data_IF_218295107558
#
_entry.id   IF_218295107558
#
_cell.length_a   1.000
_cell.length_b   1.000
_cell.length_c   1.000
_cell.angle_alpha   90.00
_cell.angle_beta   90.00
_cell.angle_gamma   90.00
#
_symmetry.space_group_name_H-M   'P 1'
#
loop_
_entity.id
_entity.type
_entity.pdbx_description
1 polymer ?
#
# COMPACT_ATOMS: atom_id res chain seq x y z
N UNK A 1 39.45 56.45 -0.88
CA UNK A 1 39.48 55.30 -0.49
C UNK A 1 38.48 55.65 1.11
N UNK A 2 37.07 54.67 1.25
CA UNK A 2 36.97 54.14 2.05
C UNK A 2 35.71 53.16 1.29
N UNK A 3 36.00 51.82 1.83
CA UNK A 3 35.32 50.79 1.03
C UNK A 3 33.58 50.75 1.19
N UNK A 4 32.78 50.66 0.60
CA UNK A 4 31.29 49.98 0.46
C UNK A 4 31.04 48.34 0.53
N UNK A 5 30.27 48.82 2.11
CA UNK A 5 30.25 47.11 2.74
C UNK A 5 28.74 46.86 1.92
N UNK A 6 29.21 45.49 1.54
CA UNK A 6 27.67 45.02 0.82
C UNK A 6 27.21 44.19 1.75
N UNK A 7 25.76 43.99 2.00
CA UNK A 7 25.00 43.35 2.57
C UNK A 7 24.11 43.62 2.21
N UNK A 8 23.16 42.28 1.29
CA UNK A 8 23.16 40.78 1.13
C UNK A 8 21.90 41.08 1.23
N UNK A 9 21.13 40.60 -0.17
CA UNK A 9 19.55 40.25 -0.67
C UNK A 9 19.51 38.76 -0.61
N UNK A 10 18.42 38.71 0.79
CA UNK A 10 17.84 37.35 1.27
C UNK A 10 16.61 37.19 -0.05
N UNK A 11 17.37 35.85 -0.95
CA UNK A 11 16.37 35.24 -2.06
C UNK A 11 15.59 34.54 -1.38
N UNK A 12 14.49 34.93 -0.97
CA UNK A 12 13.39 34.17 -0.78
C UNK A 12 12.71 32.84 -1.76
N UNK A 13 13.64 31.66 -2.17
CA UNK A 13 13.48 30.94 -2.95
C UNK A 13 12.33 30.32 -2.97
N UNK A 14 11.50 30.10 -3.83
CA UNK A 14 10.57 29.03 -4.22
C UNK A 14 9.63 28.40 -3.76
N UNK A 15 8.45 29.30 -3.71
CA UNK A 15 7.32 28.33 -3.47
C UNK A 15 6.32 27.87 -4.86
N UNK A 16 7.04 27.22 -5.68
CA UNK A 16 6.63 26.79 -6.90
C UNK A 16 5.48 25.70 -6.46
N UNK A 17 4.12 25.51 -7.23
CA UNK A 17 3.24 24.72 -7.52
C UNK A 17 4.00 23.40 -7.41
N UNK A 18 3.64 22.68 -6.48
CA UNK A 18 3.63 20.82 -6.66
C UNK A 18 3.55 20.13 -7.87
N UNK A 19 4.07 19.26 -8.06
CA UNK A 19 4.58 18.81 -9.14
C UNK A 19 2.59 18.20 -9.65
N UNK A 20 2.28 18.35 -10.84
CA UNK A 20 1.13 17.99 -11.30
C UNK A 20 0.53 16.45 -10.91
N UNK A 21 -0.75 16.57 -10.38
CA UNK A 21 -1.55 15.24 -10.03
C UNK A 21 -1.09 13.93 -10.44
N UNK A 22 -0.45 13.31 -9.10
CA UNK A 22 -0.21 12.21 -9.11
C UNK A 22 -2.00 11.55 -8.83
N UNK A 23 -1.93 9.90 -9.86
CA UNK A 23 -3.25 9.58 -9.46
C UNK A 23 -3.66 9.62 -7.93
N UNK A 24 -4.90 9.48 -7.51
CA UNK A 24 -5.00 9.47 -6.13
C UNK A 24 -4.49 7.97 -6.17
N UNK A 25 -4.15 7.54 -4.59
CA UNK A 25 -3.52 6.39 -3.72
C UNK A 25 -4.69 4.79 -4.62
N UNK A 26 -6.41 4.95 -4.21
CA UNK A 26 -7.16 4.36 -4.86
C UNK A 26 -7.48 4.17 -6.90
N UNK A 27 -6.52 4.41 -7.25
CA UNK A 27 -6.96 4.53 -8.96
C UNK A 27 -6.86 3.27 -9.43
N UNK A 28 -7.81 2.73 -9.67
CA UNK A 28 -7.45 1.41 -10.10
C UNK A 28 -7.55 0.21 -9.59
N UNK A 29 -8.21 0.88 -8.38
CA UNK A 29 -8.70 -0.58 -7.78
C UNK A 29 -10.12 -0.90 -7.78
N UNK A 30 -10.26 -1.92 -7.09
CA UNK A 30 -11.61 -2.35 -6.90
C UNK A 30 -12.62 -1.42 -6.51
N UNK A 31 -14.05 -0.94 -6.87
CA UNK A 31 -14.25 0.12 -6.25
C UNK A 31 -14.60 -0.48 -4.87
N UNK A 32 -15.02 -1.59 -4.51
CA UNK A 32 -15.49 -1.76 -2.86
C UNK A 32 -14.33 -1.71 -2.34
N UNK A 33 -12.86 -2.01 -2.71
CA UNK A 33 -11.61 -2.11 -1.92
C UNK A 33 -11.48 -0.10 -1.54
N UNK A 34 -11.59 0.19 -3.11
CA UNK A 34 -11.52 2.05 -2.50
C UNK A 34 -12.43 2.67 -1.52
N UNK A 35 -13.79 2.26 -1.60
CA UNK A 35 -14.80 2.35 -1.22
C UNK A 35 -14.74 2.28 0.60
N UNK A 36 -13.89 1.18 0.83
CA UNK A 36 -13.71 0.51 2.44
C UNK A 36 -12.55 0.99 2.57
N UNK A 37 -11.32 1.68 1.86
CA UNK A 37 -10.30 2.29 2.05
C UNK A 37 -10.49 3.56 2.58
N UNK A 38 -11.73 4.54 1.61
CA UNK A 38 -11.88 5.57 1.93
C UNK A 38 -12.60 5.93 3.43
N UNK A 39 -13.41 5.05 3.41
CA UNK A 39 -14.21 5.00 4.89
C UNK A 39 -13.06 4.80 5.96
N UNK A 40 -12.56 3.81 5.90
CA UNK A 40 -11.42 3.77 6.96
C UNK A 40 -10.46 4.93 6.97
N UNK A 41 -9.89 5.29 6.03
CA UNK A 41 -8.80 6.26 6.28
C UNK A 41 -9.42 7.75 6.59
N UNK A 42 -10.69 7.55 6.48
CA UNK A 42 -11.33 8.81 6.97
C UNK A 42 -11.69 8.86 8.98
N UNK A 43 -11.71 7.69 9.03
CA UNK A 43 -12.02 6.69 10.42
C UNK A 43 -11.10 7.40 11.09
N UNK A 44 -9.79 6.87 10.60
CA UNK A 44 -8.63 6.94 10.99
C UNK A 44 -7.74 8.44 11.58
N UNK A 45 -8.29 9.23 10.57
CA UNK A 45 -7.78 10.46 10.36
C UNK A 45 -8.64 11.05 11.41
N UNK A 46 -10.17 11.04 11.88
CA UNK A 46 -10.91 11.59 12.60
C UNK A 46 -10.23 11.36 14.19
N UNK A 47 -9.44 10.15 14.30
CA UNK A 47 -8.92 9.69 15.29
C UNK A 47 -7.35 9.59 15.42
N UNK A 48 -7.27 11.19 14.48
CA UNK A 48 -5.75 11.43 14.76
C UNK A 48 -4.52 10.03 14.28
N UNK A 49 -5.19 8.87 13.51
CA UNK A 49 -3.77 8.12 13.65
C UNK A 49 -3.68 8.27 11.92
N UNK A 50 -2.63 8.03 11.41
CA UNK A 50 -1.83 8.37 10.27
C UNK A 50 -2.06 7.04 9.38
N UNK A 51 -2.72 7.13 8.31
CA UNK A 51 -2.72 5.86 7.88
C UNK A 51 -2.71 6.38 6.23
N UNK A 52 -1.88 5.75 4.79
CA UNK A 52 -1.76 5.75 3.53
C UNK A 52 -1.48 4.56 2.88
N UNK A 53 -1.95 4.38 1.70
CA UNK A 53 -1.68 3.63 0.36
C UNK A 53 0.04 3.50 0.54
N UNK A 54 0.78 2.90 0.80
CA UNK A 54 2.21 2.58 -0.44
C UNK A 54 2.37 2.29 -2.01
N UNK A 55 0.85 1.37 -2.16
CA UNK A 55 1.24 0.53 -2.90
C UNK A 55 -0.47 -0.42 -3.20
N UNK A 56 -0.97 0.73 -3.90
CA UNK A 56 -2.32 0.21 -4.61
C UNK A 56 -2.62 -0.59 -5.84
N UNK A 57 -2.92 -0.61 -6.74
CA UNK A 57 -3.28 -1.14 -8.11
C UNK A 57 -1.69 -1.38 -8.93
N UNK A 58 -1.21 -2.33 -9.44
CA UNK A 58 -0.85 -2.70 -9.97
C UNK A 58 -0.75 -2.75 -11.30
N UNK A 59 0.14 -1.76 -12.16
CA UNK A 59 0.24 -2.86 -13.57
C UNK A 59 0.70 -4.10 -13.78
N UNK A 60 0.50 -5.04 -15.06
CA UNK A 60 1.33 -6.30 -15.34
C UNK A 60 2.85 -6.20 -15.46
N UNK A 61 3.03 -5.23 -16.18
CA UNK A 61 4.30 -4.44 -16.09
C UNK A 61 5.28 -4.17 -15.21
N UNK A 62 4.76 -3.19 -13.79
CA UNK A 62 5.49 -3.16 -12.94
C UNK A 62 5.51 -4.16 -11.94
N UNK A 63 4.22 -5.50 -12.03
CA UNK A 63 3.80 -6.52 -11.35
C UNK A 63 5.02 -7.56 -11.89
N UNK A 64 5.46 -7.73 -13.12
CA UNK A 64 7.01 -8.35 -13.37
C UNK A 64 8.02 -7.93 -13.46
N UNK A 65 7.92 -7.02 -12.99
CA UNK A 65 9.47 -6.29 -13.04
C UNK A 65 9.63 -6.67 -11.39
N UNK A 66 9.16 -6.16 -10.18
CA UNK A 66 8.65 -6.77 -8.73
C UNK A 66 9.21 -8.52 -8.53
N UNK A 67 8.47 -8.77 -9.79
CA UNK A 67 8.95 -10.61 -9.55
C UNK A 67 10.10 -10.96 -10.16
N UNK A 68 10.41 -10.33 -10.63
CA UNK A 68 11.93 -10.37 -11.62
C UNK A 68 13.25 -10.15 -9.88
N UNK A 69 13.21 -9.05 -9.93
CA UNK A 69 13.56 -8.28 -9.02
C UNK A 69 13.43 -9.46 -7.06
N UNK A 70 12.22 -10.03 -7.16
CA UNK A 70 11.93 -10.63 -6.00
C UNK A 70 12.85 -12.10 -6.25
N UNK A 71 12.65 -12.63 -7.41
CA UNK A 71 13.63 -13.90 -7.73
C UNK A 71 15.09 -13.51 -7.61
N UNK A 72 15.46 -12.59 -8.21
CA UNK A 72 17.24 -12.11 -7.90
C UNK A 72 17.53 -12.03 -5.94
N UNK A 73 16.67 -11.38 -5.46
CA UNK A 73 17.09 -11.05 -3.96
C UNK A 73 16.90 -12.59 -3.42
N UNK A 74 15.61 -13.26 -3.75
CA UNK A 74 15.67 -14.50 -2.63
C UNK A 74 16.07 -15.98 -3.52
N UNK A 75 16.82 -15.44 -4.77
CA UNK A 75 17.31 -17.18 -5.36
C UNK A 75 16.49 -17.74 -5.61
N UNK A 76 15.32 -17.99 -5.62
CA UNK A 76 13.79 -18.74 -6.40
C UNK A 76 13.04 -18.70 -6.70
N UNK A 77 12.34 -19.17 -7.41
CA UNK A 77 10.52 -18.35 -7.52
C UNK A 77 9.86 -19.02 -6.40
N UNK A 78 10.29 -20.60 -6.02
CA UNK A 78 9.57 -20.65 -4.21
C UNK A 78 9.92 -19.61 -3.43
N UNK A 79 11.03 -19.47 -3.06
CA UNK A 79 11.55 -18.54 -1.47
C UNK A 79 10.46 -17.01 -2.45
N UNK A 80 10.86 -16.86 -3.33
CA UNK A 80 10.33 -15.21 -4.09
C UNK A 80 8.83 -15.29 -3.72
N UNK A 81 7.97 -16.13 -3.96
CA UNK A 81 6.45 -16.36 -3.80
C UNK A 81 5.52 -15.94 -2.49
N UNK A 82 6.78 -16.12 -1.50
CA UNK A 82 6.48 -15.86 0.23
C UNK A 82 6.35 -14.46 0.26
N UNK A 83 6.83 -13.50 -0.51
CA UNK A 83 6.69 -11.99 -0.56
C UNK A 83 6.22 -11.55 -1.89
N UNK A 84 6.03 -11.79 -3.04
CA UNK A 84 5.91 -11.48 -4.33
C UNK A 84 5.47 -12.42 -5.85
N UNK A 85 4.29 -12.37 -5.36
CA UNK A 85 3.41 -13.16 -6.94
C UNK A 85 4.08 -12.78 -8.16
N UNK A 86 3.68 -13.83 -9.47
CA UNK A 86 3.98 -13.18 -10.20
C UNK A 86 2.65 -12.49 -10.72
N UNK A 87 2.77 -11.90 -11.70
CA UNK A 87 1.97 -10.98 -12.01
C UNK A 87 0.50 -11.54 -12.78
N UNK A 88 0.42 -12.73 -13.08
CA UNK A 88 -0.88 -13.55 -13.23
C UNK A 88 -1.84 -13.71 -11.91
N UNK A 89 -1.18 -14.22 -10.95
CA UNK A 89 -1.44 -14.23 -9.59
C UNK A 89 -1.60 -13.15 -8.36
N UNK A 90 -1.01 -11.64 -8.84
CA UNK A 90 -1.07 -10.94 -7.87
C UNK A 90 -2.35 -9.85 -7.65
N UNK A 91 -2.91 -9.98 -6.81
CA UNK A 91 -4.01 -9.23 -6.26
C UNK A 91 -4.06 -8.22 -6.79
N UNK A 92 -3.06 -7.39 -6.36
CA UNK A 92 -2.60 -5.91 -6.95
C UNK A 92 -3.07 -5.72 -8.50
N UNK A 93 -2.40 -6.51 -9.25
CA UNK A 93 -2.79 -6.39 -10.34
C UNK A 93 -4.14 -6.07 -11.00
N UNK A 94 -4.50 -6.94 -10.16
CA UNK A 94 -6.61 -7.02 -10.38
C UNK A 94 -7.21 -5.95 -9.69
N UNK A 95 -6.50 -5.00 -8.91
CA UNK A 95 -6.83 -3.61 -8.18
C UNK A 95 -7.55 -4.27 -6.88
N UNK A 96 -7.26 -5.31 -6.14
CA UNK A 96 -7.92 -5.59 -5.07
C UNK A 96 -7.21 -6.31 -3.77
N UNK A 97 -6.28 -5.36 -4.19
CA UNK A 97 -5.12 -5.38 -3.03
C UNK A 97 -4.33 -3.87 -2.47
N UNK A 98 -4.18 -3.58 -1.23
CA UNK A 98 -3.85 -2.34 -0.46
C UNK A 98 -2.56 -2.75 -0.03
N UNK A 99 -1.12 -2.05 0.01
CA UNK A 99 -0.36 -1.89 0.94
C UNK A 99 -0.29 -0.94 1.74
N UNK A 100 -0.66 -0.63 3.12
CA UNK A 100 -0.53 0.45 3.54
C UNK A 100 0.22 0.76 4.59
N UNK A 101 0.73 2.29 5.10
CA UNK A 101 1.70 2.90 5.99
C UNK A 101 1.08 3.66 6.97
N UNK A 102 1.87 4.26 7.29
CA UNK A 102 3.47 3.55 8.44
C UNK A 102 2.36 2.02 9.22
N UNK A 103 3.23 1.69 9.81
CA UNK A 103 2.92 0.12 10.61
C UNK A 103 2.39 0.47 11.45
N UNK A 104 1.96 1.38 12.72
CA UNK A 104 1.20 2.20 13.40
C UNK A 104 -0.45 2.11 12.69
N UNK A 105 -0.19 2.46 11.71
CA UNK A 105 -1.53 2.71 10.82
C UNK A 105 -1.90 1.11 10.05
N UNK A 106 -1.40 0.65 9.48
CA UNK A 106 -1.44 -0.68 9.30
C UNK A 106 -1.79 -1.61 10.85
N UNK A 107 -1.79 -1.34 11.70
CA UNK A 107 -1.34 -2.30 12.96
C UNK A 107 -3.56 -1.73 13.51
N UNK A 108 -3.85 -0.53 13.56
CA UNK A 108 -4.72 0.26 13.61
C UNK A 108 -5.83 -0.20 12.48
N UNK A 109 -5.75 -0.53 11.28
CA UNK A 109 -6.19 -0.82 10.34
C UNK A 109 -6.15 -2.61 10.36
N UNK A 110 -5.54 -3.37 11.14
CA UNK A 110 -5.69 -4.75 11.71
C UNK A 110 -6.58 -4.87 12.48
N UNK A 111 -6.57 -4.30 13.62
CA UNK A 111 -7.83 -4.32 14.46
C UNK A 111 -9.01 -3.41 14.23
N UNK A 112 -8.90 -2.73 13.21
CA UNK A 112 -10.36 -1.86 12.86
C UNK A 112 -11.54 -2.26 11.77
N UNK A 113 -10.09 -2.29 10.92
CA UNK A 113 -10.66 -2.68 9.37
C UNK A 113 -11.90 -3.75 9.18
N UNK A 114 -11.85 -4.38 9.85
CA UNK A 114 -12.93 -5.35 9.65
C UNK A 114 -14.91 -5.19 9.80
N UNK A 115 -14.68 -3.60 10.26
CA UNK A 115 -15.78 -2.75 10.29
C UNK A 115 -16.02 -2.19 8.79
N UNK A 116 -15.38 -2.34 7.49
CA UNK A 116 -15.52 -1.91 6.59
C UNK A 116 -14.73 -3.58 5.57
N UNK A 117 -14.98 -4.18 6.20
CA UNK A 117 -14.84 -5.73 5.12
C UNK A 117 -12.97 -5.52 5.23
N UNK A 118 -11.87 -5.00 5.48
CA UNK A 118 -10.39 -4.86 5.08
C UNK A 118 -10.16 -5.66 6.25
N UNK A 119 -8.88 -6.79 5.74
CA UNK A 119 -8.40 -7.82 6.44
C UNK A 119 -7.09 -7.69 6.17
N UNK A 120 -5.89 -7.79 7.51
CA UNK A 120 -4.58 -8.27 6.85
C UNK A 120 -4.72 -9.51 6.66
N UNK A 121 -4.25 -10.07 5.05
CA UNK A 121 -4.43 -11.27 4.63
C UNK A 121 -3.30 -12.51 5.09
N UNK A 122 -1.76 -11.50 5.25
CA UNK A 122 -1.00 -12.41 5.24
C UNK A 122 -0.20 -11.93 6.39
N UNK A 123 0.07 -13.35 7.06
CA UNK A 123 0.74 -13.43 8.88
C UNK A 123 2.26 -12.72 8.58
N UNK A 124 3.16 -12.80 7.29
CA UNK A 124 4.54 -12.05 7.02
C UNK A 124 4.31 -11.13 6.23
N UNK A 125 2.72 -10.06 5.82
CA UNK A 125 2.89 -9.10 5.44
C UNK A 125 2.17 -8.11 5.85
N UNK A 126 2.55 -7.31 7.26
CA UNK A 126 2.18 -6.39 8.10
C UNK A 126 1.00 -5.25 7.24
N UNK A 127 2.16 -5.24 6.31
CA UNK A 127 1.22 -3.92 5.28
C UNK A 127 0.60 -4.01 4.64
N UNK A 128 -0.31 -5.36 3.93
CA UNK A 128 -1.38 -6.17 3.12
C UNK A 128 -2.29 -6.25 3.30
N UNK A 129 -3.42 -5.57 2.76
CA UNK A 129 -4.77 -5.69 3.51
C UNK A 129 -5.52 -5.38 2.15
N UNK A 130 -6.64 -6.34 2.14
CA UNK A 130 -7.64 -7.03 1.21
C UNK A 130 -9.02 -7.22 1.59
N UNK A 131 -10.36 -7.02 0.83
CA UNK A 131 -11.11 -7.24 1.26
C UNK A 131 -11.68 -8.49 1.25
N UNK A 132 -11.88 -9.30 2.88
CA UNK A 132 -11.83 -10.25 3.22
C UNK A 132 -12.86 -10.91 3.88
N UNK A 133 -13.79 -9.76 4.42
CA UNK A 133 -14.74 -10.22 5.56
C UNK A 133 -16.29 -9.47 4.75
N UNK A 134 -17.45 -9.82 5.23
CA UNK A 134 -18.64 -8.70 5.12
C UNK A 134 -18.23 -7.76 6.34
N UNK A 135 -18.77 -6.26 5.62
CA UNK A 135 -18.35 -5.24 7.10
C UNK A 135 -18.99 -5.46 8.12
N UNK A 136 -18.08 -5.37 9.18
CA UNK A 136 -18.33 -5.47 10.75
C UNK A 136 -18.76 -7.02 11.46
N UNK A 137 -18.44 -8.13 10.37
CA UNK A 137 -18.01 -9.49 10.88
C UNK A 137 -16.41 -9.47 11.29
N UNK A 138 -16.21 -10.37 11.65
CA UNK A 138 -14.80 -10.70 12.07
C UNK A 138 -13.87 -11.17 10.62
N UNK A 139 -12.52 -10.79 10.62
CA UNK A 139 -11.51 -11.46 9.37
C UNK A 139 -10.94 -12.61 9.77
N UNK A 140 -11.36 -13.81 8.66
CA UNK A 140 -10.63 -14.58 8.92
C UNK A 140 -9.49 -14.76 8.98
N UNK A 141 -9.18 -16.31 9.02
CA UNK A 141 -7.64 -16.53 9.79
C UNK A 141 -6.68 -15.79 8.39
N UNK A 142 -5.42 -15.13 9.02
CA UNK A 142 -4.59 -15.14 8.36
C UNK A 142 -3.87 -15.95 7.25
N UNK A 143 -3.20 -15.99 5.74
CA UNK A 143 -2.49 -17.31 5.34
C UNK A 143 -1.14 -17.17 5.79
N UNK A 144 -0.16 -17.72 5.85
CA UNK A 144 0.96 -17.65 6.43
C UNK A 144 1.86 -16.67 5.59
N UNK A 145 2.08 -16.81 4.40
CA UNK A 145 2.51 -16.09 3.24
C UNK A 145 1.39 -16.31 1.91
N UNK A 146 2.02 -15.13 0.72
CA UNK A 146 1.37 -15.30 -0.35
C UNK A 146 1.57 -16.76 -1.28
N UNK A 147 2.38 -17.77 -0.74
CA UNK A 147 2.68 -18.46 -1.83
C UNK A 147 1.88 -19.64 -1.21
N UNK A 148 1.37 -19.85 0.16
CA UNK A 148 0.71 -21.02 0.98
C UNK A 148 -0.90 -20.66 0.34
N UNK A 149 -1.30 -18.86 0.30
CA UNK A 149 -2.19 -18.98 -0.26
C UNK A 149 -2.62 -19.50 -1.66
N UNK A 150 -1.46 -18.59 -2.77
CA UNK A 150 -1.60 -19.18 -3.92
C UNK A 150 -1.51 -20.75 -4.34
N UNK A 151 -1.07 -21.43 -3.69
CA UNK A 151 -0.94 -23.17 -4.08
C UNK A 151 -2.35 -23.95 -3.23
N UNK A 152 -2.74 -23.20 -2.40
CA UNK A 152 -4.21 -23.79 -1.85
C UNK A 152 -5.72 -23.48 -3.05
N UNK A 153 -5.10 -22.04 -3.15
CA UNK A 153 -6.34 -21.64 -4.53
C UNK A 153 -6.40 -21.61 -5.66
N UNK A 154 -4.97 -22.16 -6.17
CA UNK A 154 -4.83 -22.04 -7.73
C UNK A 154 -4.55 -21.19 -8.77
#
# INVERSE_FOLDING_TARGET
MICATVFGALLIAGLGPGPATAAPPTAGLDPVLATAYQQASNSARAQGVPLWITSGKRTHAEQRQMWRDAIATYGSPAAARRWVLPPEQSPHVRGKAIDVGPREGAAWLERTGHRWGLCRTFANEWWHFEIATVPGLPCPAMWPDAAARADRLG
#
